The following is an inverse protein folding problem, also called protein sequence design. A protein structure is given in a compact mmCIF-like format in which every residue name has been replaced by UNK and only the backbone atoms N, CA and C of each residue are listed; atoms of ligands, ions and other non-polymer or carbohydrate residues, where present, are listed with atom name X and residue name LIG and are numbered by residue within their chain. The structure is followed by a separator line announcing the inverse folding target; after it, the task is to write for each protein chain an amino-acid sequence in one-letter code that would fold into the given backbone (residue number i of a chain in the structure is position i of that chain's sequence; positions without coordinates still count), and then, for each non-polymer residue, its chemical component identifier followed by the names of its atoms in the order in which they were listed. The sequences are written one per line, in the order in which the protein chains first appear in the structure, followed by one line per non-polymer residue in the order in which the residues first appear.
data_IF_622541019970
#
_entry.id   IF_622541019970
#
_cell.length_a   1.000
_cell.length_b   1.000
_cell.length_c   1.000
_cell.angle_alpha   90.00
_cell.angle_beta   90.00
_cell.angle_gamma   90.00
#
_symmetry.space_group_name_H-M   'P 1'
#
loop_
_entity.id
_entity.type
_entity.pdbx_description
1 polymer ?
#
# COMPACT_ATOMS: atom_id res chain seq x y z
N UNK A 1 3.69 12.53 7.51
CA UNK A 1 4.08 11.85 6.33
C UNK A 1 3.81 12.76 5.09
N UNK A 2 4.70 12.09 3.73
CA UNK A 2 4.08 13.11 2.52
C UNK A 2 3.55 12.08 1.87
N UNK A 3 2.78 12.12 1.56
CA UNK A 3 1.67 11.40 0.60
C UNK A 3 1.29 12.21 -0.31
N UNK A 4 1.46 11.46 -1.83
CA UNK A 4 1.12 12.39 -3.11
C UNK A 4 -0.02 11.39 -3.89
N UNK A 5 -1.07 11.65 -4.15
CA UNK A 5 -2.39 11.09 -4.56
C UNK A 5 -2.59 11.74 -5.97
N UNK A 6 -2.22 10.70 -6.87
CA UNK A 6 -2.15 10.95 -8.70
C UNK A 6 -3.78 10.24 -9.31
N UNK A 7 -5.13 10.73 -9.01
CA UNK A 7 -5.60 9.49 -9.51
C UNK A 7 -6.15 8.24 -8.57
N UNK A 8 -5.55 7.05 -8.96
CA UNK A 8 -5.81 6.05 -8.18
C UNK A 8 -4.29 5.46 -7.80
N UNK A 9 -3.11 6.61 -8.25
CA UNK A 9 -2.31 6.19 -7.58
C UNK A 9 -1.46 6.70 -6.44
N UNK A 10 -1.14 5.98 -5.35
CA UNK A 10 -0.82 6.62 -4.26
C UNK A 10 0.73 6.77 -3.98
N UNK A 11 1.53 7.76 -3.67
CA UNK A 11 2.83 8.24 -3.63
C UNK A 11 3.35 7.79 -2.02
N UNK A 12 3.73 6.85 -1.50
CA UNK A 12 4.25 7.16 0.25
C UNK A 12 5.84 7.56 -0.12
N UNK A 13 6.15 8.79 0.16
CA UNK A 13 7.54 9.36 0.27
C UNK A 13 8.02 9.67 1.47
N UNK A 14 7.70 8.61 2.73
CA UNK A 14 7.96 8.37 4.07
C UNK A 14 7.64 7.65 4.55
N UNK A 15 8.03 7.12 6.06
CA UNK A 15 7.44 6.01 6.78
C UNK A 15 5.90 6.40 7.17
N UNK A 16 5.03 5.49 7.91
CA UNK A 16 4.32 5.48 8.20
C UNK A 16 4.54 5.39 9.68
N UNK A 17 4.54 6.00 10.57
CA UNK A 17 5.10 5.85 11.99
C UNK A 17 3.79 6.27 12.79
N UNK A 18 3.28 7.27 12.74
CA UNK A 18 1.74 7.67 13.74
C UNK A 18 0.88 6.94 13.12
N UNK A 19 0.08 7.37 14.49
CA UNK A 19 -1.27 6.72 14.29
C UNK A 19 -2.23 7.44 13.37
N UNK A 20 -1.82 9.29 13.40
CA UNK A 20 -2.75 9.67 12.42
C UNK A 20 -2.35 9.58 11.01
N UNK A 21 -0.79 9.05 10.58
CA UNK A 21 -0.97 8.47 9.64
C UNK A 21 -1.02 7.56 9.02
N UNK A 22 -1.61 6.53 9.76
CA UNK A 22 -2.75 5.46 9.44
C UNK A 22 -4.08 5.77 8.95
N UNK A 23 -4.43 6.03 9.98
CA UNK A 23 -5.48 6.89 9.75
C UNK A 23 -6.00 7.48 8.47
N UNK A 24 -5.10 8.10 8.44
CA UNK A 24 -5.16 9.27 6.63
C UNK A 24 -4.92 7.98 5.66
N UNK A 25 -4.52 7.40 5.81
CA UNK A 25 -4.13 5.93 4.51
C UNK A 25 -4.63 5.10 4.52
N UNK A 26 -5.71 4.62 5.72
CA UNK A 26 -6.41 4.82 5.82
C UNK A 26 -7.88 4.98 5.00
N UNK A 27 -8.15 6.32 5.16
CA UNK A 27 -9.16 6.90 4.45
C UNK A 27 -8.68 7.13 3.28
N UNK A 28 -7.68 7.84 3.22
CA UNK A 28 -7.74 7.20 1.23
C UNK A 28 -7.77 6.31 0.35
N UNK A 29 -7.62 4.89 1.68
CA UNK A 29 -7.68 3.55 0.66
C UNK A 29 -9.03 3.46 0.67
N UNK A 30 -9.65 3.67 1.55
CA UNK A 30 -11.20 3.45 1.33
C UNK A 30 -12.01 4.25 0.72
N UNK A 31 -11.73 5.35 0.37
CA UNK A 31 -11.82 6.64 -0.72
C UNK A 31 -11.75 5.82 -2.04
N UNK A 32 -11.45 4.77 -2.44
CA UNK A 32 -10.58 4.08 -3.51
C UNK A 32 -11.35 3.09 -3.70
N UNK A 33 -12.19 2.82 -3.30
CA UNK A 33 -12.57 1.32 -3.08
C UNK A 33 -13.31 0.66 -4.53
N UNK A 34 -13.94 1.84 -5.35
CA UNK A 34 -14.78 1.35 -6.27
C UNK A 34 -13.37 1.36 -7.60
N UNK A 35 -12.10 2.13 -7.71
CA UNK A 35 -11.09 1.83 -8.30
C UNK A 35 -10.87 0.26 -8.77
N UNK A 36 -10.89 0.42 -10.05
CA UNK A 36 -10.74 -0.99 -10.51
C UNK A 36 -8.92 -1.56 -10.56
N UNK A 37 -8.36 -0.86 -10.03
CA UNK A 37 -6.67 -0.77 -9.67
C UNK A 37 -6.32 0.11 -8.44
N UNK A 38 -5.33 0.08 -7.75
CA UNK A 38 -4.85 0.83 -6.87
C UNK A 38 -3.40 0.52 -6.99
N UNK A 39 -2.48 1.49 -7.42
CA UNK A 39 -0.67 1.69 -7.40
C UNK A 39 -0.56 2.20 -6.09
N UNK A 40 0.32 1.42 -4.78
CA UNK A 40 1.20 2.22 -4.01
C UNK A 40 2.23 2.05 -4.57
N UNK A 41 3.35 3.56 -4.57
CA UNK A 41 4.78 3.31 -4.66
C UNK A 41 4.96 3.56 -3.34
N UNK A 42 5.76 2.57 -2.51
CA UNK A 42 6.46 3.32 -1.53
C UNK A 42 8.12 3.11 -1.50
N UNK A 43 8.10 4.24 -1.02
CA UNK A 43 9.76 4.98 -0.79
C UNK A 43 10.25 5.10 0.54
N UNK A 44 9.31 4.20 1.65
CA UNK A 44 9.51 4.01 2.93
C UNK A 44 9.82 2.28 3.16
N UNK A 45 10.72 2.18 4.30
CA UNK A 45 10.22 0.94 5.07
C UNK A 45 9.50 0.33 5.90
N UNK A 46 8.49 1.18 6.41
CA UNK A 46 7.40 0.68 6.91
C UNK A 46 6.11 0.89 6.42
N UNK A 47 5.27 -0.41 6.43
CA UNK A 47 3.98 -0.35 6.41
C UNK A 47 3.14 -1.32 6.96
N UNK A 48 2.12 -0.73 8.06
CA UNK A 48 1.91 -0.87 9.56
C UNK A 48 0.86 -2.25 9.26
N UNK A 49 0.25 -2.91 9.67
CA UNK A 49 -0.22 -4.21 9.59
C UNK A 49 -1.70 -3.82 9.11
N UNK A 50 -2.47 -2.96 9.65
CA UNK A 50 -3.41 -2.69 9.71
C UNK A 50 -3.73 -2.08 8.16
N UNK A 51 -3.00 -1.47 7.45
CA UNK A 51 -2.61 -1.17 6.22
C UNK A 51 -2.92 -2.25 4.99
N UNK A 52 -2.20 -3.36 5.49
CA UNK A 52 -1.95 -4.72 4.78
C UNK A 52 -3.53 -4.93 4.33
N UNK A 53 -3.75 -5.50 6.03
CA UNK A 53 -5.34 -5.32 6.10
C UNK A 53 -6.49 -5.00 5.47
N UNK A 54 -5.74 -3.78 5.30
CA UNK A 54 -7.10 -2.98 4.03
C UNK A 54 -7.05 -2.98 2.75
N UNK A 55 -5.60 -3.32 2.52
CA UNK A 55 -5.20 -3.57 0.98
C UNK A 55 -5.94 -4.99 0.51
N UNK A 56 -6.06 -6.11 1.45
CA UNK A 56 -6.39 -7.23 1.52
C UNK A 56 -7.76 -7.19 1.28
N UNK A 57 -8.83 -6.36 2.10
CA UNK A 57 -9.75 -6.27 1.73
C UNK A 57 -10.36 -5.48 0.32
N UNK A 58 -9.41 -4.77 0.19
CA UNK A 58 -9.96 -3.91 -1.24
C UNK A 58 -9.55 -4.95 -2.55
N UNK A 59 -8.69 -5.85 -2.11
CA UNK A 59 -8.32 -7.05 -2.89
C UNK A 59 -9.82 -8.25 -3.22
N UNK A 60 -9.83 -8.73 -1.71
CA UNK A 60 -11.00 -9.53 -2.18
C UNK A 60 -12.43 -8.93 -2.12
N UNK A 61 -12.63 -7.46 -2.56
CA UNK A 61 -13.67 -6.85 -3.28
C UNK A 61 -13.46 -6.80 -4.27
N UNK A 62 -12.01 -7.29 -5.41
CA UNK A 62 -11.98 -7.51 -6.82
C UNK A 62 -11.10 -6.27 -7.28
N UNK A 63 -10.53 -5.09 -6.07
CA UNK A 63 -9.58 -4.15 -6.68
C UNK A 63 -8.48 -4.55 -6.80
N UNK A 64 -7.86 -4.70 -7.84
CA UNK A 64 -6.41 -4.58 -8.33
C UNK A 64 -5.27 -4.25 -7.62
N UNK A 65 -5.12 -4.57 -6.90
CA UNK A 65 -3.69 -4.12 -6.27
C UNK A 65 -2.12 -4.11 -6.70
N UNK A 66 -1.37 -3.20 -7.16
CA UNK A 66 -0.22 -3.00 -7.46
C UNK A 66 0.59 -2.06 -6.35
N UNK A 67 1.86 -2.73 -5.76
CA UNK A 67 2.94 -2.12 -5.04
C UNK A 67 4.10 -2.25 -5.49
N UNK A 68 4.67 -0.86 -5.46
CA UNK A 68 5.63 -1.31 -6.29
C UNK A 68 6.89 -0.11 -5.23
N UNK A 69 7.95 -0.92 -4.74
CA UNK A 69 8.70 -1.21 -3.38
C UNK A 69 10.03 -0.64 -3.58
N UNK A 70 10.57 0.47 -3.05
CA UNK A 70 11.75 1.06 -3.54
C UNK A 70 12.52 -0.08 -2.16
N UNK A 71 12.02 0.22 -1.31
CA UNK A 71 12.88 -0.18 0.05
C UNK A 71 12.99 -1.69 -0.02
N UNK A 72 14.38 -2.31 0.22
CA UNK A 72 14.70 -3.95 -0.01
C UNK A 72 14.17 -4.61 1.48
N UNK A 73 13.79 -4.15 2.37
CA UNK A 73 13.98 -4.86 3.46
C UNK A 73 11.94 -4.82 3.63
N UNK A 74 11.42 -4.27 2.73
CA UNK A 74 10.08 -3.78 2.77
C UNK A 74 9.29 -5.26 2.19
N UNK A 75 10.02 -5.00 0.74
CA UNK A 75 9.68 -6.10 -0.26
C UNK A 75 9.87 -7.33 0.59
N UNK A 76 10.90 -8.02 1.20
CA UNK A 76 11.64 -9.28 1.95
C UNK A 76 10.34 -9.39 2.69
N UNK A 77 9.92 -8.46 3.23
CA UNK A 77 8.77 -8.72 4.42
C UNK A 77 7.09 -9.12 3.64
N UNK A 78 6.95 -8.68 2.35
CA UNK A 78 5.78 -8.15 1.83
C UNK A 78 5.90 -10.01 1.40
N UNK A 79 6.85 -10.54 1.04
CA UNK A 79 7.39 -11.59 0.27
C UNK A 79 7.02 -12.67 1.72
N UNK A 80 8.04 -12.52 2.54
CA UNK A 80 7.70 -13.21 3.95
C UNK A 80 6.46 -13.76 3.84
N UNK A 81 5.20 -12.67 3.89
CA UNK A 81 4.42 -12.79 4.50
C UNK A 81 2.91 -13.36 3.59
N UNK A 82 4.05 -13.84 2.14
CA UNK A 82 3.09 -14.46 0.82
C UNK A 82 2.34 -13.25 0.03
N UNK A 83 2.49 -12.05 0.43
CA UNK A 83 1.61 -11.30 -0.14
C UNK A 83 1.59 -10.94 -1.58
N UNK A 84 3.02 -11.31 -2.31
CA UNK A 84 3.44 -11.48 -3.86
C UNK A 84 2.89 -12.28 -4.63
N UNK A 85 1.88 -13.48 -4.04
CA UNK A 85 0.81 -14.37 -4.40
C UNK A 85 -0.35 -13.89 -4.51
N UNK A 86 -0.74 -12.35 -3.97
CA UNK A 86 -2.05 -12.20 -4.06
C UNK A 86 -1.93 -10.51 -4.63
N UNK A 87 -0.86 -9.69 -4.85
CA UNK A 87 -0.85 -8.34 -5.36
C UNK A 87 0.16 -8.47 -6.14
N UNK A 88 0.50 -7.46 -7.08
CA UNK A 88 1.34 -7.47 -8.13
C UNK A 88 2.25 -6.42 -7.16
N UNK A 89 3.39 -7.20 -6.73
CA UNK A 89 4.54 -5.98 -6.27
C UNK A 89 5.82 -6.49 -7.24
N UNK A 90 5.99 -5.48 -7.56
CA UNK A 90 7.53 -4.95 -7.98
C UNK A 90 8.50 -4.19 -7.58
N UNK A 91 9.64 -4.60 -7.06
CA UNK A 91 11.19 -4.15 -6.27
C UNK A 91 11.50 -3.09 -7.35
N UNK A 92 11.80 -2.00 -7.11
CA UNK A 92 12.14 -0.93 -8.24
C UNK A 92 13.37 -0.22 -7.63
#
# INVERSE_FOLDING_TARGET
MKIEINGNEININSPVVTISDVEKLLQILTSKENEPQIILNIKSFSLPSSIIGELLRLHDKGVAIMINVYDNTLYELLDALKLTQKFKIRKI
#
